data_IF_574354413773
#
_entry.id   IF_574354413773
#
_cell.length_a   1.000
_cell.length_b   1.000
_cell.length_c   1.000
_cell.angle_alpha   90.00
_cell.angle_beta   90.00
_cell.angle_gamma   90.00
#
_symmetry.space_group_name_H-M   'P 1'
#
loop_
_entity.id
_entity.type
_entity.pdbx_description
1 polymer ?
#
# COMPACT_ATOMS: atom_id res chain seq x y z
N UNK A 1 -15.22 7.48 -6.60
CA UNK A 1 -13.77 8.17 -6.63
C UNK A 1 -12.95 8.23 -5.15
N UNK A 2 -12.23 7.08 -5.11
CA UNK A 2 -11.46 7.25 -3.65
C UNK A 2 -10.10 6.29 -3.70
N UNK A 3 -8.97 7.58 -4.60
CA UNK A 3 -7.90 6.95 -3.80
C UNK A 3 -7.87 8.43 -2.82
N UNK A 4 -7.29 7.60 -1.30
CA UNK A 4 -7.50 8.77 -0.18
C UNK A 4 -6.05 8.81 -0.49
N UNK A 5 -5.44 10.11 -0.35
CA UNK A 5 -4.57 10.50 -0.29
C UNK A 5 -3.46 10.18 1.40
N UNK A 6 -3.00 9.17 1.00
CA UNK A 6 -2.14 9.17 1.64
C UNK A 6 -0.94 9.75 2.34
N UNK A 7 -1.34 10.82 3.52
CA UNK A 7 -0.14 11.36 4.08
C UNK A 7 0.79 10.01 4.80
N UNK A 8 2.03 9.69 3.72
CA UNK A 8 3.22 8.80 3.56
C UNK A 8 3.82 10.24 3.09
N UNK A 9 4.80 10.36 3.70
CA UNK A 9 6.07 11.73 3.28
C UNK A 9 5.49 12.08 2.05
N UNK A 10 5.04 13.39 1.80
CA UNK A 10 4.39 14.30 0.92
C UNK A 10 3.84 13.51 0.12
N UNK A 11 3.23 12.44 0.25
CA UNK A 11 2.03 12.02 -0.21
C UNK A 11 1.56 11.90 -1.82
N UNK A 12 2.83 11.95 -2.59
CA UNK A 12 2.15 11.93 -4.09
C UNK A 12 2.31 10.71 -4.70
N UNK A 13 2.95 9.48 -4.23
CA UNK A 13 2.91 8.54 -4.96
C UNK A 13 2.14 7.85 -5.32
N UNK A 14 1.33 7.35 -4.38
CA UNK A 14 -0.04 6.35 -4.59
C UNK A 14 -1.06 7.34 -5.57
N UNK A 15 -1.12 8.59 -5.38
CA UNK A 15 -2.22 9.77 -6.41
C UNK A 15 -1.61 9.24 -7.81
N UNK A 16 0.05 9.23 -8.34
CA UNK A 16 0.41 8.95 -9.01
C UNK A 16 0.22 8.23 -9.99
N UNK A 17 0.30 6.68 -8.87
CA UNK A 17 0.22 5.03 -9.37
C UNK A 17 -1.23 5.16 -9.72
N UNK A 18 -2.02 5.68 -9.14
CA UNK A 18 -3.87 5.26 -9.20
C UNK A 18 -3.99 6.30 -10.50
N UNK A 19 -3.44 7.42 -10.79
CA UNK A 19 -3.83 8.63 -11.72
C UNK A 19 -3.50 7.98 -13.14
N UNK A 20 -2.02 6.91 -13.22
CA UNK A 20 -1.20 6.60 -14.56
C UNK A 20 -1.87 5.28 -14.89
N UNK A 21 -2.24 4.58 -14.02
CA UNK A 21 -2.50 3.09 -13.83
C UNK A 21 -3.96 3.17 -14.49
N UNK A 22 -4.97 4.22 -14.08
CA UNK A 22 -6.19 4.27 -13.57
C UNK A 22 -6.89 2.79 -12.83
N UNK A 23 -5.71 2.36 -11.85
CA UNK A 23 -6.19 1.17 -10.93
C UNK A 23 -6.15 2.12 -9.70
N UNK A 24 -7.55 1.19 -8.76
CA UNK A 24 -7.74 1.72 -7.86
C UNK A 24 -6.99 0.74 -6.27
N UNK A 25 -6.24 1.43 -5.48
CA UNK A 25 -5.64 0.70 -4.47
C UNK A 25 -6.26 1.17 -3.15
N UNK A 26 -6.35 0.05 -2.10
CA UNK A 26 -6.95 0.61 -1.05
C UNK A 26 -5.83 0.21 -0.16
N UNK A 27 -5.08 0.72 1.57
CA UNK A 27 -4.83 0.42 2.55
C UNK A 27 -5.34 -1.00 2.94
N UNK A 28 -4.09 -1.79 2.83
CA UNK A 28 -4.01 -3.17 3.98
C UNK A 28 -3.52 -3.17 4.97
N UNK A 29 -2.36 -2.72 5.22
CA UNK A 29 -1.61 -2.75 6.63
C UNK A 29 -0.64 -1.43 6.32
N UNK A 30 -0.71 -1.06 7.75
CA UNK A 30 0.62 0.18 8.03
C UNK A 30 1.83 -0.72 8.90
N UNK A 31 2.75 -0.36 8.92
CA UNK A 31 3.58 -0.03 9.43
C UNK A 31 4.16 0.88 10.39
N UNK A 32 3.89 1.52 11.66
CA UNK A 32 4.54 2.83 12.04
C UNK A 32 5.72 2.74 11.81
N UNK A 33 6.56 4.05 12.26
CA UNK A 33 8.20 4.50 12.48
C UNK A 33 8.35 4.15 13.53
N UNK A 34 7.38 3.81 14.66
CA UNK A 34 8.04 3.74 15.97
C UNK A 34 7.91 2.15 16.47
N UNK A 35 7.52 1.20 15.38
CA UNK A 35 7.48 -0.02 16.01
C UNK A 35 8.83 -0.31 14.93
N UNK A 36 8.78 -0.01 13.95
CA UNK A 36 9.94 -0.35 12.67
C UNK A 36 11.23 -0.20 13.91
N UNK A 37 11.22 1.40 14.47
CA UNK A 37 12.42 1.58 15.10
C UNK A 37 12.93 1.02 16.22
N UNK A 38 11.99 0.64 17.41
CA UNK A 38 11.41 -0.18 18.51
C UNK A 38 12.00 -1.99 18.23
N UNK A 39 11.74 -2.28 16.90
CA UNK A 39 12.43 -3.23 16.31
C UNK A 39 14.10 -3.88 16.18
N UNK A 40 14.50 -2.25 15.29
CA UNK A 40 16.08 -2.21 15.02
C UNK A 40 16.50 -2.36 16.56
N UNK A 41 15.78 -1.65 17.40
CA UNK A 41 17.08 -1.40 18.73
C UNK A 41 17.03 -3.17 19.28
N UNK A 42 15.85 -3.37 19.32
CA UNK A 42 15.34 -4.53 20.04
C UNK A 42 16.12 -6.04 19.14
N UNK A 43 16.52 -5.88 17.96
CA UNK A 43 17.22 -6.79 16.93
C UNK A 43 18.85 -6.20 17.03
N UNK A 44 19.11 -5.56 17.39
CA UNK A 44 20.56 -4.87 17.37
C UNK A 44 21.27 -4.73 16.13
N UNK A 45 20.42 -4.28 15.35
CA UNK A 45 20.35 -4.07 13.59
C UNK A 45 21.07 -3.04 13.50
N UNK A 46 21.69 -2.54 12.58
CA UNK A 46 22.37 -1.89 11.80
C UNK A 46 21.62 -0.73 11.24
N UNK A 47 20.65 -0.68 10.58
CA UNK A 47 20.18 -0.36 10.20
C UNK A 47 19.80 1.12 10.82
N UNK A 48 19.40 2.05 9.83
CA UNK A 48 19.17 3.50 10.83
C UNK A 48 17.50 3.69 10.99
N UNK A 49 17.57 4.69 12.29
CA UNK A 49 16.19 5.04 12.86
C UNK A 49 15.67 5.71 11.88
N UNK A 50 14.19 5.25 11.13
CA UNK A 50 13.27 6.24 10.49
C UNK A 50 12.78 7.66 11.41
N UNK A 51 12.86 8.62 10.59
CA UNK A 51 12.54 9.97 11.42
C UNK A 51 10.44 9.53 11.97
N UNK A 52 10.42 10.28 12.96
CA UNK A 52 9.02 9.46 13.56
C UNK A 52 7.71 10.89 13.09
N UNK A 53 8.05 11.90 12.41
CA UNK A 53 7.55 12.47 11.90
C UNK A 53 6.67 11.83 10.31
N UNK A 54 7.55 10.52 9.76
CA UNK A 54 6.87 10.40 8.83
C UNK A 54 5.49 9.01 9.56
N UNK A 55 5.23 9.24 10.63
CA UNK A 55 4.36 8.43 11.35
C UNK A 55 4.13 6.53 10.50
N UNK A 56 4.46 6.80 9.53
CA UNK A 56 4.57 5.10 9.05
C UNK A 56 5.78 4.63 8.47
N UNK A 57 6.23 3.51 8.26
CA UNK A 57 7.51 3.24 7.62
C UNK A 57 7.32 2.64 6.18
N UNK A 58 5.88 1.89 6.20
CA UNK A 58 5.48 0.95 5.71
C UNK A 58 3.70 0.92 5.24
N UNK A 59 3.46 0.67 3.93
CA UNK A 59 2.02 0.35 3.89
C UNK A 59 1.75 -0.61 2.67
N UNK A 60 1.26 -1.43 3.07
CA UNK A 60 0.95 -2.21 2.32
C UNK A 60 -0.48 -1.80 1.27
N UNK A 61 -0.59 -1.90 0.01
CA UNK A 61 -1.77 -1.51 -1.02
C UNK A 61 -2.29 -2.88 -2.05
N UNK A 62 -3.89 -2.90 -1.76
CA UNK A 62 -4.15 -4.03 -2.55
C UNK A 62 -5.26 -3.34 -3.46
N UNK A 63 -5.41 -3.96 -4.53
CA UNK A 63 -6.34 -3.17 -5.41
C UNK A 63 -7.81 -3.56 -4.91
N UNK A 64 -8.77 -2.68 -5.58
CA UNK A 64 -9.89 -2.92 -4.84
C UNK A 64 -11.01 -3.81 -4.69
N UNK A 65 -10.71 -4.71 -6.26
CA UNK A 65 -11.15 -6.11 -6.21
C UNK A 65 -10.44 -7.01 -5.19
N UNK A 66 -9.51 -7.28 -4.40
CA UNK A 66 -9.08 -7.93 -3.52
C UNK A 66 -10.00 -8.45 -2.45
N UNK A 67 -9.78 -9.44 -2.20
CA UNK A 67 -10.31 -10.75 -1.33
C UNK A 67 -11.58 -11.36 -1.96
N UNK A 68 -12.30 -12.48 -1.21
CA UNK A 68 -13.29 -13.31 -1.78
C UNK A 68 -14.44 -12.58 -1.04
N UNK A 69 -15.14 -12.71 -2.72
CA UNK A 69 -16.74 -11.72 -2.41
C UNK A 69 -17.53 -12.77 -1.27
N UNK A 70 -17.93 -12.66 -0.03
CA UNK A 70 -18.98 -13.17 0.67
C UNK A 70 -20.65 -12.81 0.63
N UNK A 71 -21.68 -13.18 -0.10
CA UNK A 71 -22.74 -12.76 -0.34
C UNK A 71 -23.26 -13.10 1.19
N UNK A 72 -24.12 -11.88 1.35
CA UNK A 72 -24.68 -11.57 2.74
C UNK A 72 -26.32 -11.76 2.58
N UNK A 73 -26.71 -12.04 1.14
CA UNK A 73 -28.17 -12.47 0.92
C UNK A 73 -27.95 -13.01 -0.55
N UNK A 74 -29.72 -13.44 -0.57
CA UNK A 74 -30.39 -13.53 -2.38
C UNK A 74 -29.98 -12.44 -3.56
N UNK A 75 -30.26 -11.26 -2.55
CA UNK A 75 -30.57 -9.98 -3.66
C UNK A 75 -29.63 -9.57 -4.45
N UNK A 76 -29.28 -9.44 -5.85
CA UNK A 76 -28.93 -8.66 -6.74
C UNK A 76 -28.75 -7.57 -6.72
N UNK A 77 -28.15 -6.86 -5.99
CA UNK A 77 -27.06 -5.65 -5.79
C UNK A 77 -26.39 -4.87 -7.20
N UNK A 78 -27.24 -3.74 -7.80
CA UNK A 78 -26.65 -2.80 -8.76
C UNK A 78 -25.02 -2.52 -8.05
N UNK A 79 -24.05 -3.02 -9.18
CA UNK A 79 -22.43 -2.60 -9.13
C UNK A 79 -21.93 -4.00 -8.81
N UNK A 80 -22.41 -4.84 -8.84
CA UNK A 80 -21.56 -6.12 -8.93
C UNK A 80 -19.94 -5.78 -9.56
N UNK A 81 -20.08 -5.58 -10.85
CA UNK A 81 -18.71 -4.58 -11.26
C UNK A 81 -17.82 -4.37 -9.87
N UNK A 82 -17.86 -3.83 -9.14
CA UNK A 82 -17.15 -3.15 -8.19
C UNK A 82 -16.50 -3.98 -6.87
N UNK A 83 -17.11 -5.36 -6.97
CA UNK A 83 -17.14 -6.55 -5.87
C UNK A 83 -15.29 -7.12 -5.92
N UNK A 84 -15.00 -7.24 -4.57
CA UNK A 84 -14.07 -8.52 -4.78
C UNK A 84 -14.10 -9.52 -5.40
N UNK A 85 -12.94 -10.02 -6.02
CA UNK A 85 -12.63 -11.10 -7.65
C UNK A 85 -11.72 -12.09 -7.22
N UNK A 86 -11.12 -12.08 -5.90
CA UNK A 86 -10.17 -12.62 -5.29
C UNK A 86 -8.07 -12.12 -6.17
N UNK A 87 -8.85 -10.82 -6.64
CA UNK A 87 -7.52 -9.82 -6.88
C UNK A 87 -6.60 -9.97 -6.11
N UNK A 88 -4.96 -10.79 -6.63
CA UNK A 88 -3.77 -10.76 -5.85
C UNK A 88 -2.82 -9.56 -6.47
N UNK A 89 -3.41 -8.55 -6.54
CA UNK A 89 -2.55 -7.44 -6.95
C UNK A 89 -2.86 -6.45 -5.67
N UNK A 90 -1.48 -6.54 -5.48
CA UNK A 90 -1.26 -5.66 -4.41
C UNK A 90 0.60 -4.99 -4.55
N UNK A 91 1.12 -3.69 -4.23
CA UNK A 91 2.37 -3.29 -3.93
C UNK A 91 2.58 -2.86 -2.04
N UNK A 92 3.93 -2.48 -1.69
CA UNK A 92 4.45 -2.18 -0.87
C UNK A 92 5.29 -0.91 -0.62
N UNK A 93 4.59 0.17 -0.07
CA UNK A 93 5.20 1.50 -0.22
C UNK A 93 6.24 1.48 1.06
N UNK A 94 7.71 1.46 1.54
CA UNK A 94 8.04 1.60 2.30
C UNK A 94 9.04 2.61 1.91
N UNK A 95 10.20 3.35 3.18
CA UNK A 95 11.08 4.11 3.53
C UNK A 95 12.61 3.59 3.43
N UNK A 96 13.40 3.71 2.83
CA UNK A 96 14.76 2.95 2.38
C UNK A 96 15.96 3.88 2.39
N UNK A 97 16.89 3.74 3.54
CA UNK A 97 17.69 4.94 3.83
C UNK A 97 19.00 4.45 2.78
N UNK A 98 19.45 5.12 1.92
CA UNK A 98 19.90 5.22 0.52
C UNK A 98 21.22 5.70 1.03
N UNK A 99 22.20 4.98 0.76
CA UNK A 99 23.77 5.30 0.92
C UNK A 99 24.36 5.88 2.34
N UNK A 100 26.01 6.39 2.64
CA UNK A 100 26.63 6.85 3.68
C UNK A 100 25.84 8.06 4.23
N UNK A 101 24.85 8.73 3.09
CA UNK A 101 24.59 10.44 4.13
C UNK A 101 23.42 10.19 4.31
N UNK A 102 22.47 8.59 4.83
CA UNK A 102 21.56 8.77 5.53
C UNK A 102 19.79 9.43 4.39
N UNK A 103 19.98 9.50 3.84
CA UNK A 103 19.03 9.99 3.12
C UNK A 103 17.67 9.09 2.83
N UNK A 104 16.51 9.00 3.73
CA UNK A 104 15.40 8.52 2.82
C UNK A 104 14.16 8.44 1.75
N UNK A 105 14.30 7.61 0.94
CA UNK A 105 13.96 7.55 -0.25
C UNK A 105 12.39 6.20 -0.08
N UNK A 106 11.56 6.95 -1.07
CA UNK A 106 9.80 6.13 -0.95
C UNK A 106 10.50 5.17 -2.49
N UNK A 107 10.24 3.71 -1.84
CA UNK A 107 10.53 2.64 -2.43
C UNK A 107 9.05 1.69 -2.90
N UNK A 108 9.02 1.34 -3.98
CA UNK A 108 7.51 0.44 -4.54
C UNK A 108 8.68 -0.92 -4.34
N UNK A 109 8.21 -2.17 -3.52
CA UNK A 109 8.29 -3.47 -2.95
C UNK A 109 7.67 -4.08 -3.15
N UNK A 110 7.83 -5.22 -3.50
CA UNK A 110 6.60 -6.58 -3.52
C UNK A 110 5.58 -6.55 -4.51
N UNK A 111 5.56 -5.90 -5.38
CA UNK A 111 4.53 -5.69 -6.29
C UNK A 111 4.06 -7.13 -6.82
N UNK A 112 2.82 -7.46 -6.86
CA UNK A 112 2.31 -8.16 -7.98
C UNK A 112 1.25 -7.34 -8.69
N UNK A 113 1.16 -7.34 -10.02
CA UNK A 113 0.42 -5.97 -11.17
C UNK A 113 -0.30 -7.37 -11.66
N UNK A 114 -0.65 -8.63 -11.72
CA UNK A 114 -1.36 -9.64 -12.31
C UNK A 114 -2.85 -9.62 -11.40
N UNK A 115 -3.62 -8.91 -12.35
CA UNK A 115 -5.01 -8.92 -12.64
C UNK A 115 -5.95 -10.36 -12.95
N UNK A 116 -6.45 -11.15 -12.13
CA UNK A 116 -7.34 -11.67 -12.63
C UNK A 116 -8.45 -11.35 -13.37
N UNK A 117 -9.00 -10.48 -13.71
CA UNK A 117 -9.94 -9.56 -13.83
C UNK A 117 -9.74 -8.30 -15.16
N UNK A 118 -10.61 -7.91 -15.83
CA UNK A 118 -10.27 -6.79 -16.62
C UNK A 118 -9.87 -5.58 -15.69
N UNK A 119 -9.16 -4.69 -15.87
CA UNK A 119 -9.02 -3.51 -15.33
C UNK A 119 -10.23 -2.48 -15.66
N UNK A 120 -11.08 -2.16 -14.42
CA UNK A 120 -11.79 -1.16 -14.88
C UNK A 120 -10.96 0.20 -15.27
N UNK A 121 -11.54 0.60 -16.70
CA UNK A 121 -11.13 1.84 -17.26
C UNK A 121 -11.85 2.95 -16.59
#
# INVERSE_FOLDING_TARGET
>A
MICKEDYFYRGKLLKHICLNTREKFCVRSNKTAVARNKAIDRENSSARPIPLEWKFYAKTYEYTHAGIYKARGEGKRSRQESRALDCKAQFNLCGRCNGQNGEFTLCVTKTTLVHNHALSL
#
